data_IF_892972680645
#
_entry.id   IF_892972680645
#
_cell.length_a   1.000
_cell.length_b   1.000
_cell.length_c   1.000
_cell.angle_alpha   90.00
_cell.angle_beta   90.00
_cell.angle_gamma   90.00
#
_symmetry.space_group_name_H-M   'P 1'
#
loop_
_entity.id
_entity.type
_entity.pdbx_description
1 polymer ?
#
# COMPACT_ATOMS: atom_id res chain seq x y z
N UNK A 1 47.67 53.38 37.36
CA UNK A 1 47.88 51.88 36.94
C UNK A 1 46.74 51.12 36.70
N UNK A 2 46.22 50.12 35.97
CA UNK A 2 46.19 49.65 34.41
C UNK A 2 44.86 49.92 33.85
N UNK A 3 44.62 50.66 32.74
CA UNK A 3 43.67 50.43 31.78
C UNK A 3 44.22 49.31 30.60
N UNK A 4 43.65 48.42 30.65
CA UNK A 4 43.39 47.58 29.32
C UNK A 4 42.12 46.49 29.75
N UNK A 5 41.17 46.37 29.38
CA UNK A 5 40.43 45.16 28.93
C UNK A 5 38.99 45.66 28.38
N UNK A 6 38.98 46.74 27.18
CA UNK A 6 37.63 47.16 26.70
C UNK A 6 37.37 47.01 25.45
N UNK A 7 38.54 46.04 24.86
CA UNK A 7 38.21 46.05 23.21
C UNK A 7 38.13 44.39 22.90
N UNK A 8 37.87 43.49 23.66
CA UNK A 8 37.44 42.20 23.59
C UNK A 8 35.89 41.61 22.90
N UNK A 9 35.20 42.72 23.40
CA UNK A 9 33.55 42.39 23.33
C UNK A 9 32.55 42.83 22.24
N UNK A 10 33.58 43.69 20.86
CA UNK A 10 33.04 44.15 19.62
C UNK A 10 32.73 42.94 18.74
N UNK A 11 33.71 42.13 18.68
CA UNK A 11 34.00 41.11 17.62
C UNK A 11 33.15 39.73 17.68
N UNK A 12 32.23 39.67 18.36
CA UNK A 12 31.23 38.58 18.57
C UNK A 12 29.79 38.36 17.81
N UNK A 13 29.42 39.56 17.32
CA UNK A 13 28.15 40.39 17.26
C UNK A 13 27.83 40.39 15.71
N UNK A 14 28.93 40.56 15.10
CA UNK A 14 28.97 40.43 13.46
C UNK A 14 28.81 39.19 12.86
N UNK A 15 28.70 37.96 13.09
CA UNK A 15 28.43 36.64 12.53
C UNK A 15 27.38 35.48 12.82
N UNK A 16 26.08 36.54 13.13
CA UNK A 16 24.88 36.39 13.02
C UNK A 16 24.02 36.55 12.00
N UNK A 17 24.10 36.56 10.86
CA UNK A 17 23.63 38.02 9.77
C UNK A 17 23.34 36.90 8.75
N UNK A 18 24.06 35.91 8.36
CA UNK A 18 23.75 35.08 7.17
C UNK A 18 22.62 33.58 7.31
N UNK A 19 21.41 33.91 8.16
CA UNK A 19 20.74 32.68 7.52
C UNK A 19 20.20 32.37 6.57
N UNK A 20 21.05 31.55 5.82
CA UNK A 20 20.29 31.34 4.15
C UNK A 20 18.76 30.85 4.27
N UNK A 21 17.68 31.68 3.69
CA UNK A 21 16.52 31.58 3.87
C UNK A 21 16.24 30.16 2.88
N UNK A 22 15.92 29.21 3.44
CA UNK A 22 15.81 27.76 2.81
C UNK A 22 14.25 28.10 2.32
N UNK A 23 14.06 28.16 1.30
CA UNK A 23 12.91 28.05 0.52
C UNK A 23 12.72 27.24 0.57
N UNK A 24 11.73 26.36 0.75
CA UNK A 24 10.67 25.70 1.60
C UNK A 24 9.95 25.65 -0.23
N UNK A 25 10.76 24.55 -1.08
CA UNK A 25 10.26 24.62 -2.51
C UNK A 25 8.66 23.53 -2.42
N UNK A 26 7.58 24.19 -2.52
CA UNK A 26 6.43 23.64 -2.90
C UNK A 26 6.56 22.09 -3.66
N UNK A 27 6.72 21.38 -3.18
CA UNK A 27 6.57 20.04 -4.25
C UNK A 27 5.30 20.46 -5.23
N UNK A 28 5.77 20.20 -5.78
CA UNK A 28 4.84 20.21 -7.58
C UNK A 28 3.92 18.57 -6.96
N UNK A 29 2.68 18.45 -6.55
CA UNK A 29 2.30 17.29 -6.66
C UNK A 29 1.93 16.75 -7.87
N UNK A 30 3.12 15.90 -8.18
CA UNK A 30 3.27 15.15 -9.52
C UNK A 30 1.99 14.60 -9.80
N UNK A 31 1.19 14.69 -11.07
CA UNK A 31 0.23 13.96 -11.75
C UNK A 31 0.52 12.82 -11.50
N UNK A 32 -0.51 11.91 -11.37
CA UNK A 32 -0.63 10.42 -10.88
C UNK A 32 -0.15 10.07 -12.51
N UNK A 33 0.40 8.53 -12.29
CA UNK A 33 1.12 7.65 -13.26
C UNK A 33 -0.36 7.37 -13.85
N UNK A 34 -0.34 7.46 -15.36
CA UNK A 34 -1.69 6.89 -16.15
C UNK A 34 -1.89 4.88 -16.03
N UNK A 35 -3.37 4.62 -15.97
CA UNK A 35 -3.19 3.43 -15.82
C UNK A 35 -3.40 2.83 -17.00
N UNK A 36 -2.27 1.64 -16.84
CA UNK A 36 -2.72 0.73 -17.89
C UNK A 36 -3.83 0.48 -18.59
N UNK A 37 -4.38 0.28 -20.24
CA UNK A 37 -5.57 0.59 -20.82
C UNK A 37 -6.21 -0.63 -20.26
N UNK A 38 -5.01 -1.59 -20.89
CA UNK A 38 -5.39 -3.09 -20.56
C UNK A 38 -6.75 -3.35 -18.90
N UNK A 39 -6.03 -2.80 -17.42
CA UNK A 39 -6.81 -2.62 -16.81
C UNK A 39 -8.01 -2.60 -17.29
N UNK A 40 -8.67 -0.93 -17.44
CA UNK A 40 -9.67 -0.83 -17.54
C UNK A 40 -10.51 -1.80 -18.73
N UNK A 41 -10.00 -1.98 -19.90
CA UNK A 41 -11.00 -3.45 -21.27
C UNK A 41 -10.77 -4.38 -20.21
N UNK A 42 -10.16 -4.66 -18.78
CA UNK A 42 -10.45 -6.37 -19.00
C UNK A 42 -11.87 -6.53 -18.68
N UNK A 43 -12.14 -7.81 -19.21
CA UNK A 43 -13.15 -8.65 -19.03
C UNK A 43 -12.86 -9.78 -17.92
N UNK A 44 -12.25 -10.50 -18.34
CA UNK A 44 -11.65 -11.33 -17.79
C UNK A 44 -10.99 -11.88 -16.14
N UNK A 45 -10.85 -12.33 -15.34
CA UNK A 45 -9.67 -12.00 -14.63
C UNK A 45 -9.55 -13.31 -13.95
N UNK A 46 -8.41 -13.78 -13.62
CA UNK A 46 -7.88 -15.06 -12.88
C UNK A 46 -7.16 -14.19 -11.74
N UNK A 47 -8.12 -14.70 -10.49
CA UNK A 47 -7.56 -14.29 -8.82
C UNK A 47 -6.19 -15.73 -8.19
N UNK A 48 -4.87 -15.18 -8.34
CA UNK A 48 -3.97 -16.20 -7.77
C UNK A 48 -3.99 -15.78 -6.53
N UNK A 49 -3.47 -16.96 -5.40
CA UNK A 49 -3.06 -17.52 -4.39
C UNK A 49 -1.99 -17.27 -4.08
N UNK A 50 -0.82 -16.11 -3.61
CA UNK A 50 0.70 -16.09 -3.95
C UNK A 50 0.89 -16.66 -2.09
N UNK A 51 0.18 -16.79 -1.79
CA UNK A 51 -0.33 -17.47 -0.17
C UNK A 51 0.39 -16.27 0.87
N UNK A 52 0.23 -16.60 2.12
CA UNK A 52 0.48 -15.62 3.15
C UNK A 52 1.69 -16.03 3.77
N UNK A 53 2.97 -15.51 4.20
CA UNK A 53 3.40 -15.82 5.62
C UNK A 53 2.66 -16.37 6.52
N UNK A 54 3.02 -17.66 7.18
CA UNK A 54 2.52 -18.70 8.29
C UNK A 54 3.38 -18.41 9.83
N UNK A 55 2.77 -17.69 10.42
CA UNK A 55 3.45 -17.30 12.03
C UNK A 55 3.50 -18.62 12.41
N UNK A 56 3.14 -19.71 11.90
CA UNK A 56 3.43 -20.72 12.39
C UNK A 56 4.79 -21.76 13.10
N UNK A 57 5.59 -20.98 12.38
CA UNK A 57 7.27 -21.39 12.58
C UNK A 57 7.72 -20.54 13.82
N UNK A 58 7.18 -19.54 13.80
CA UNK A 58 8.00 -18.80 15.38
C UNK A 58 7.15 -17.96 16.25
N UNK A 59 5.94 -17.92 16.31
CA UNK A 59 4.89 -17.95 17.62
C UNK A 59 3.85 -18.71 17.53
N UNK A 60 3.39 -19.79 18.20
CA UNK A 60 2.52 -20.60 18.89
C UNK A 60 1.12 -19.66 18.73
N UNK A 61 0.87 -18.78 17.95
CA UNK A 61 0.09 -17.41 18.30
C UNK A 61 -0.90 -17.62 16.93
N UNK A 62 -2.64 -17.59 16.73
CA UNK A 62 -3.22 -17.09 15.80
C UNK A 62 -2.94 -15.44 15.24
N UNK A 63 -2.47 -15.24 14.20
CA UNK A 63 -2.14 -13.65 13.77
C UNK A 63 -3.90 -13.22 13.35
N UNK A 64 -4.45 -13.69 13.16
CA UNK A 64 -6.32 -13.23 12.61
C UNK A 64 -6.79 -15.20 12.55
N UNK A 65 -8.21 -14.06 12.49
CA UNK A 65 -9.35 -15.68 12.13
C UNK A 65 -8.87 -16.00 10.71
N UNK A 66 -9.32 -17.16 10.03
CA UNK A 66 -9.42 -17.81 9.12
C UNK A 66 -8.39 -18.05 8.29
N UNK A 67 -6.88 -18.06 8.93
CA UNK A 67 -6.01 -18.73 8.25
C UNK A 67 -4.80 -18.27 7.02
N UNK A 68 -4.12 -18.77 6.52
CA UNK A 68 -3.33 -18.12 5.51
C UNK A 68 -3.84 -17.39 4.23
N UNK A 69 -5.18 -18.94 4.13
CA UNK A 69 -6.14 -18.43 2.60
C UNK A 69 -7.08 -17.15 3.15
N UNK A 70 -6.90 -16.66 4.22
CA UNK A 70 -8.05 -15.77 4.53
C UNK A 70 -8.08 -14.58 3.31
N UNK A 71 -6.38 -14.23 2.94
CA UNK A 71 -6.27 -12.53 2.04
C UNK A 71 -6.91 -13.65 0.71
N UNK A 72 -7.02 -14.05 0.13
CA UNK A 72 -7.49 -14.81 -1.32
C UNK A 72 -8.98 -14.88 -0.58
N UNK A 73 -9.07 -15.73 0.02
CA UNK A 73 -10.64 -16.08 0.04
C UNK A 73 -11.74 -14.83 0.26
N UNK A 74 -11.29 -13.92 0.62
CA UNK A 74 -11.70 -12.82 1.29
C UNK A 74 -11.77 -11.90 0.05
N UNK A 75 -11.26 -11.83 -0.86
CA UNK A 75 -10.45 -11.06 -2.07
C UNK A 75 -11.40 -11.41 -3.10
N UNK A 76 -11.10 -13.27 -3.17
CA UNK A 76 -12.38 -13.79 -4.38
C UNK A 76 -13.48 -13.56 -3.96
N UNK A 77 -14.06 -13.79 -2.61
CA UNK A 77 -15.85 -13.23 -2.42
C UNK A 77 -15.87 -11.83 -2.58
N UNK A 78 -14.96 -10.83 -2.38
CA UNK A 78 -15.14 -9.15 -2.89
C UNK A 78 -15.33 -9.09 -4.16
N UNK A 79 -14.24 -9.97 -5.00
CA UNK A 79 -14.22 -9.63 -6.48
C UNK A 79 -15.49 -10.21 -7.15
N UNK A 80 -15.81 -11.07 -6.71
CA UNK A 80 -17.28 -11.98 -7.06
C UNK A 80 -18.59 -11.15 -6.65
N UNK A 81 -18.57 -11.02 -5.91
CA UNK A 81 -19.70 -9.92 -5.57
C UNK A 81 -19.99 -8.67 -6.33
N UNK A 82 -18.71 -7.93 -6.20
CA UNK A 82 -18.69 -7.06 -7.17
C UNK A 82 -19.39 -7.01 -9.05
N UNK A 83 -18.93 -7.83 -9.06
CA UNK A 83 -19.73 -9.07 -10.69
C UNK A 83 -18.93 -8.05 -12.10
N UNK A 84 -18.04 -7.31 -11.86
CA UNK A 84 -17.31 -6.34 -12.89
C UNK A 84 -16.95 -7.35 -13.98
N UNK A 85 -16.14 -8.10 -13.38
CA UNK A 85 -15.39 -9.25 -13.97
C UNK A 85 -15.72 -10.40 -14.17
N UNK A 86 -16.07 -11.31 -15.23
CA UNK A 86 -15.43 -12.28 -15.00
C UNK A 86 -14.63 -13.68 -14.76
N UNK A 87 -14.94 -14.29 -13.45
CA UNK A 87 -13.85 -14.87 -12.21
C UNK A 87 -13.74 -16.25 -13.22
N UNK A 88 -12.05 -16.01 -14.04
CA UNK A 88 -12.07 -17.65 -14.52
C UNK A 88 -11.72 -18.58 -13.53
N UNK A 89 -11.24 -19.89 -13.86
CA UNK A 89 -10.52 -20.69 -13.59
C UNK A 89 -9.02 -21.09 -13.40
N UNK A 90 -8.65 -20.52 -15.06
CA UNK A 90 -7.63 -20.59 -15.35
C UNK A 90 -6.80 -19.13 -15.80
N UNK A 91 -5.00 -19.12 -15.59
CA UNK A 91 -4.70 -17.78 -16.03
C UNK A 91 -4.78 -17.81 -17.68
N UNK A 92 -4.45 -19.01 -18.26
CA UNK A 92 -4.76 -18.58 -20.12
C UNK A 92 -6.21 -18.24 -20.66
N UNK A 93 -7.29 -17.76 -19.79
CA UNK A 93 -8.03 -17.85 -20.44
C UNK A 93 -8.47 -15.98 -19.99
N UNK A 94 -7.57 -15.63 -19.08
CA UNK A 94 -7.49 -14.54 -18.67
C UNK A 94 -7.41 -13.26 -18.76
N UNK A 95 -7.75 -12.01 -18.87
CA UNK A 95 -6.99 -10.88 -19.27
C UNK A 95 -6.27 -9.87 -18.48
N UNK A 96 -6.32 -10.24 -17.39
CA UNK A 96 -5.36 -9.81 -16.05
C UNK A 96 -5.54 -11.46 -14.73
N UNK A 97 -4.24 -11.27 -14.23
CA UNK A 97 -4.09 -11.69 -12.85
C UNK A 97 -4.48 -11.40 -12.30
N UNK A 98 -5.02 -11.22 -10.60
CA UNK A 98 -5.15 -10.93 -9.88
C UNK A 98 -4.00 -11.47 -8.81
N UNK A 99 -3.01 -10.91 -8.39
CA UNK A 99 -2.49 -11.89 -7.14
C UNK A 99 -2.41 -11.17 -6.04
N UNK A 100 -3.12 -12.15 -5.00
CA UNK A 100 -3.00 -11.32 -3.40
C UNK A 100 -1.98 -12.47 -2.54
N UNK A 101 -1.27 -11.68 -2.04
CA UNK A 101 -0.53 -11.83 -1.08
C UNK A 101 -0.49 -11.44 0.67
N UNK A 102 0.03 -11.99 1.53
CA UNK A 102 -0.45 -11.63 2.60
C UNK A 102 1.93 -11.78 3.22
N UNK A 103 2.20 -10.70 3.89
CA UNK A 103 3.40 -10.83 4.33
C UNK A 103 3.15 -10.16 5.31
N UNK A 104 4.41 -11.20 7.02
CA UNK A 104 4.27 -10.59 7.87
C UNK A 104 5.22 -9.17 8.12
N UNK A 105 5.17 -8.75 9.16
CA UNK A 105 6.19 -7.50 9.27
C UNK A 105 7.32 -8.02 10.14
N UNK A 106 8.59 -8.07 9.94
CA UNK A 106 9.52 -8.45 10.21
C UNK A 106 9.95 -8.25 11.98
N UNK A 107 9.23 -7.10 12.12
CA UNK A 107 8.66 -6.26 13.70
C UNK A 107 7.89 -7.11 14.69
N UNK A 108 7.16 -8.67 14.29
CA UNK A 108 6.41 -9.60 14.75
C UNK A 108 5.15 -9.21 14.91
N UNK A 109 4.38 -9.56 15.86
CA UNK A 109 3.47 -9.05 16.48
C UNK A 109 3.66 -7.56 17.17
N UNK A 110 4.96 -6.98 17.54
CA UNK A 110 5.21 -5.85 18.13
C UNK A 110 4.17 -4.50 16.96
N UNK A 111 3.20 -3.68 17.67
CA UNK A 111 2.54 -3.09 17.15
C UNK A 111 3.93 -2.13 16.32
N UNK A 112 3.33 -1.15 15.27
CA UNK A 112 2.30 -0.52 15.28
C UNK A 112 1.72 -1.51 14.19
N UNK A 113 2.79 -2.00 13.07
CA UNK A 113 2.12 -2.74 12.09
C UNK A 113 2.47 -4.61 12.15
N UNK A 114 1.37 -5.24 11.72
CA UNK A 114 1.09 -6.77 11.59
C UNK A 114 1.36 -6.62 10.66
N UNK A 115 1.28 -6.88 9.42
CA UNK A 115 2.10 -7.30 8.45
C UNK A 115 1.65 -6.28 6.94
N UNK A 116 1.64 -6.63 5.72
CA UNK A 116 1.33 -6.18 4.81
C UNK A 116 0.43 -6.87 3.88
N UNK A 117 -0.65 -6.70 3.30
CA UNK A 117 -1.38 -7.33 2.35
C UNK A 117 -1.31 -6.60 1.04
N UNK A 118 -0.85 -7.21 -0.02
CA UNK A 118 -0.46 -6.93 -0.99
C UNK A 118 -1.46 -7.38 -2.48
N UNK A 119 -1.64 -6.49 -3.35
CA UNK A 119 -2.03 -7.42 -4.39
C UNK A 119 -1.66 -6.63 -5.53
N UNK A 120 -1.01 -7.62 -6.60
CA UNK A 120 -0.34 -7.70 -8.04
C UNK A 120 -1.33 -7.54 -8.92
N UNK A 121 -1.05 -6.49 -10.07
CA UNK A 121 -2.06 -6.79 -11.59
C UNK A 121 -1.34 -7.29 -12.02
N UNK A 122 -1.17 -8.78 -12.89
CA UNK A 122 -0.22 -8.93 -13.72
C UNK A 122 -0.96 -8.78 -15.17
N UNK A 123 -0.47 -8.50 -16.38
CA UNK A 123 -0.80 -9.33 -17.82
C UNK A 123 -0.34 -10.80 -17.90
N UNK A 124 -1.01 -11.49 -18.23
CA UNK A 124 -0.94 -13.34 -18.33
C UNK A 124 -0.10 -13.41 -19.52
N UNK A 125 -0.16 -12.78 -20.62
CA UNK A 125 0.52 -12.48 -21.49
C UNK A 125 2.35 -12.24 -21.88
N UNK A 126 2.33 -11.28 -21.02
CA UNK A 126 3.49 -10.65 -20.67
C UNK A 126 4.49 -11.23 -19.70
N UNK A 127 3.47 -11.47 -18.40
CA UNK A 127 4.05 -11.83 -17.36
C UNK A 127 5.01 -10.82 -16.68
N UNK A 128 3.86 -9.22 -17.41
CA UNK A 128 4.60 -7.92 -16.85
C UNK A 128 3.77 -7.66 -15.38
N UNK A 129 4.42 -7.17 -14.17
CA UNK A 129 3.47 -6.19 -14.11
C UNK A 129 2.73 -5.01 -14.17
N UNK A 130 1.59 -4.53 -14.29
CA UNK A 130 1.14 -3.54 -14.95
C UNK A 130 0.67 -2.67 -13.57
N UNK A 131 0.50 -3.42 -12.57
CA UNK A 131 -0.16 -2.36 -11.31
C UNK A 131 0.22 -3.08 -9.93
N UNK A 132 0.58 -2.06 -8.51
CA UNK A 132 0.12 -3.26 -7.36
C UNK A 132 -0.38 -2.29 -6.50
N UNK A 133 -0.69 -2.57 -5.04
CA UNK A 133 -1.28 -2.06 -4.25
C UNK A 133 -0.69 -2.79 -2.87
N UNK A 134 -0.43 -2.19 -1.96
CA UNK A 134 0.02 -2.35 -0.42
C UNK A 134 -0.87 -1.41 0.17
N UNK A 135 -1.11 -2.24 1.37
CA UNK A 135 -1.55 -1.49 2.60
C UNK A 135 -1.41 -2.87 3.80
N UNK A 136 -0.91 -1.56 4.64
CA UNK A 136 -0.43 -2.34 6.31
C UNK A 136 -1.37 -2.40 6.89
N UNK A 137 -1.70 -3.64 7.36
CA UNK A 137 -2.44 -4.37 8.38
C UNK A 137 -1.83 -3.44 10.09
N UNK A 138 -2.54 -2.97 10.51
CA UNK A 138 -2.24 -2.43 11.87
C UNK A 138 -2.29 -3.59 12.79
N UNK A 139 -1.19 -3.35 14.13
CA UNK A 139 -1.04 -4.61 15.52
C UNK A 139 -2.03 -4.18 16.19
N UNK A 140 -2.13 -5.09 16.62
CA UNK A 140 -3.18 -5.06 17.95
C UNK A 140 -2.87 -6.31 18.92
N UNK A 141 -3.34 -6.08 20.11
CA UNK A 141 -2.92 -6.91 21.56
C UNK A 141 -4.41 -8.11 21.14
N UNK A 142 -5.54 -7.53 20.83
CA UNK A 142 -6.84 -8.52 20.84
C UNK A 142 -7.17 -8.71 19.29
N UNK A 143 -7.47 -10.46 19.18
CA UNK A 143 -7.36 -10.88 17.81
C UNK A 143 -8.45 -10.10 17.30
N UNK A 144 -9.21 -9.85 18.04
CA UNK A 144 -11.07 -9.60 17.24
C UNK A 144 -10.16 -7.80 16.83
N UNK A 145 -9.33 -7.46 17.05
CA UNK A 145 -9.17 -5.77 16.85
C UNK A 145 -8.28 -6.02 15.89
N UNK A 146 -7.34 -7.24 15.51
CA UNK A 146 -6.44 -7.76 14.56
C UNK A 146 -7.30 -7.86 13.54
N UNK A 147 -7.97 -8.88 13.39
CA UNK A 147 -9.51 -9.00 12.44
C UNK A 147 -10.11 -8.16 11.59
N UNK A 148 -10.36 -6.84 12.50
CA UNK A 148 -10.91 -5.81 12.25
C UNK A 148 -10.04 -4.92 11.10
N UNK A 149 -8.85 -4.77 11.55
CA UNK A 149 -7.69 -4.18 11.06
C UNK A 149 -7.00 -4.61 9.49
N UNK A 150 -7.67 -6.04 9.71
CA UNK A 150 -7.29 -6.71 8.19
C UNK A 150 -8.62 -6.52 7.26
N UNK A 151 -9.87 -6.70 8.14
CA UNK A 151 -10.94 -6.33 6.92
C UNK A 151 -10.67 -5.00 6.51
N UNK A 152 -10.37 -4.22 7.09
CA UNK A 152 -10.22 -3.10 6.98
C UNK A 152 -9.38 -2.68 5.78
N UNK A 153 -8.15 -3.10 5.62
CA UNK A 153 -7.12 -3.19 4.40
C UNK A 153 -7.21 -3.74 3.55
N UNK A 154 -8.45 -5.21 3.92
CA UNK A 154 -8.78 -5.59 2.56
C UNK A 154 -10.19 -4.70 1.80
N UNK A 155 -10.72 -4.21 2.75
CA UNK A 155 -11.54 -3.41 2.06
C UNK A 155 -10.73 -2.18 1.04
N UNK A 156 -10.11 -1.49 1.88
CA UNK A 156 -8.97 -0.74 1.38
C UNK A 156 -8.09 -1.25 -0.17
N UNK A 157 -8.07 -2.18 -0.50
CA UNK A 157 -7.26 -2.93 -1.67
C UNK A 157 -8.40 -3.21 -2.37
N UNK A 158 -9.22 -3.47 -2.32
CA UNK A 158 -10.89 -3.87 -3.05
C UNK A 158 -11.10 -2.29 -3.74
N UNK A 159 -11.47 -1.79 -2.57
CA UNK A 159 -11.74 -0.04 -3.11
C UNK A 159 -10.97 0.56 -4.36
N UNK A 160 -9.60 0.38 -3.73
CA UNK A 160 -8.51 0.84 -4.98
C UNK A 160 -8.35 0.04 -6.48
N UNK A 161 -8.76 -1.13 -6.20
CA UNK A 161 -8.88 -1.87 -7.06
C UNK A 161 -10.49 -1.44 -8.32
N UNK A 162 -11.46 -1.27 -7.67
CA UNK A 162 -12.48 -0.87 -8.19
C UNK A 162 -12.40 1.04 -9.23
N UNK A 163 -11.54 1.23 -8.34
CA UNK A 163 -11.38 2.70 -8.58
C UNK A 163 -10.33 2.54 -10.02
N UNK A 164 -9.46 1.68 -9.77
CA UNK A 164 -8.84 1.50 -10.68
C UNK A 164 -9.37 1.25 -12.45
N UNK A 165 -9.97 0.35 -12.09
CA UNK A 165 -10.92 -0.07 -13.57
C UNK A 165 -11.88 0.69 -13.80
N UNK A 166 -12.59 1.65 -12.74
CA UNK A 166 -13.12 2.83 -13.36
C UNK A 166 -12.59 3.74 -14.65
N UNK A 167 -13.45 3.58 -15.34
CA UNK A 167 -13.31 5.52 -16.57
C UNK A 167 -13.03 6.50 -15.80
N UNK A 168 -12.17 7.24 -15.90
CA UNK A 168 -11.39 8.56 -15.79
C UNK A 168 -12.82 9.39 -15.88
N UNK A 169 -12.80 9.61 -14.33
CA UNK A 169 -13.94 11.13 -14.69
C UNK A 169 -13.93 12.12 -15.82
N UNK A 170 -14.90 11.99 -16.75
CA UNK A 170 -14.49 13.41 -17.90
C UNK A 170 -14.28 14.56 -16.66
N UNK A 171 -13.04 15.17 -17.64
CA UNK A 171 -13.05 16.66 -17.13
C UNK A 171 -14.04 17.38 -17.11
N UNK A 172 -14.33 17.80 -15.54
CA UNK A 172 -15.42 18.83 -15.18
C UNK A 172 -15.41 19.58 -16.37
N UNK A 173 -16.31 20.08 -17.38
CA UNK A 173 -15.97 21.02 -17.98
C UNK A 173 -16.09 22.57 -17.66
N UNK A 174 -15.18 24.00 -18.30
CA UNK A 174 -15.20 24.36 -17.88
C UNK A 174 -15.74 26.00 -18.70
#
# INVERSE_FOLDING_TARGET
MRTIKLHAFCVIFALLGLVPSVHAQKSKKSAPAPVPPLIAAAQKVFISNAGGESLETVIDQTVFNGGPDRPYNQFYAAMKDWGRHELVSSPADADLVLEVSWVLSDTGLRLPVLGLLRLVVIDPKTHVTLWNFTEYVRGAILLSNRDKNFDQAMNTIVARMKNLTSPPAAPAGK
#
